data_IF_152839706989
#
_entry.id   IF_152839706989
#
_cell.length_a   1.000
_cell.length_b   1.000
_cell.length_c   1.000
_cell.angle_alpha   90.00
_cell.angle_beta   90.00
_cell.angle_gamma   90.00
#
_symmetry.space_group_name_H-M   'P 1'
#
loop_
_entity.id
_entity.type
_entity.pdbx_description
1 polymer ?
#
# COMPACT_ATOMS: atom_id res chain seq x y z
N UNK A 1 -14.10 -1.33 6.16
CA UNK A 1 -15.48 -0.32 5.89
C UNK A 1 -16.77 -0.99 6.06
N UNK A 2 -17.88 -0.51 6.64
CA UNK A 2 -19.16 -1.01 6.91
C UNK A 2 -19.87 0.27 6.25
N UNK A 3 -20.79 -0.40 5.36
CA UNK A 3 -21.53 0.42 4.66
C UNK A 3 -23.28 -0.14 4.76
N UNK A 4 -23.65 1.59 4.58
CA UNK A 4 -25.06 1.21 4.69
C UNK A 4 -25.83 1.23 3.09
N UNK A 5 -26.08 0.32 2.35
CA UNK A 5 -26.22 0.21 1.40
C UNK A 5 -27.72 1.21 1.04
N UNK A 6 -28.40 0.77 1.77
CA UNK A 6 -29.77 1.68 1.59
C UNK A 6 -29.34 3.06 1.36
N UNK A 7 -28.88 3.93 2.42
CA UNK A 7 -28.51 5.43 2.27
C UNK A 7 -27.13 5.47 1.19
N UNK A 8 -26.40 4.53 0.76
CA UNK A 8 -25.46 4.69 -0.35
C UNK A 8 -26.48 4.93 -1.85
N UNK A 9 -27.69 3.92 -1.92
CA UNK A 9 -28.75 4.13 -2.61
C UNK A 9 -29.15 5.56 -2.77
N UNK A 10 -30.08 5.88 -1.91
CA UNK A 10 -30.99 6.96 -1.51
C UNK A 10 -29.99 8.35 -2.09
N UNK A 11 -28.89 8.52 -1.33
CA UNK A 11 -27.79 9.55 -2.03
C UNK A 11 -26.90 9.77 -3.00
N UNK A 12 -27.44 8.31 -3.95
CA UNK A 12 -26.46 8.58 -4.86
C UNK A 12 -24.96 8.46 -4.99
N UNK A 13 -24.48 8.10 -4.05
CA UNK A 13 -23.15 7.82 -3.69
C UNK A 13 -22.32 7.18 -4.60
N UNK A 14 -22.73 6.86 -5.49
CA UNK A 14 -21.97 6.17 -6.87
C UNK A 14 -21.39 7.16 -7.82
N UNK A 15 -22.97 8.46 -8.19
CA UNK A 15 -22.59 9.53 -8.78
C UNK A 15 -21.29 10.67 -8.54
N UNK A 16 -21.38 10.53 -6.93
CA UNK A 16 -20.81 11.54 -6.21
C UNK A 16 -18.66 10.95 -6.45
N UNK A 17 -18.45 10.01 -6.33
CA UNK A 17 -17.45 8.89 -6.40
C UNK A 17 -17.51 9.04 -8.03
N UNK A 18 -18.27 8.91 -8.74
CA UNK A 18 -17.96 8.87 -10.51
C UNK A 18 -17.63 10.23 -10.98
N UNK A 19 -18.72 11.74 -10.29
CA UNK A 19 -17.92 12.47 -10.22
C UNK A 19 -16.28 12.81 -10.04
N UNK A 20 -15.97 12.32 -8.95
CA UNK A 20 -14.66 12.41 -8.71
C UNK A 20 -13.56 11.76 -9.47
N UNK A 21 -13.68 10.87 -9.74
CA UNK A 21 -12.75 9.83 -10.51
C UNK A 21 -12.90 10.45 -11.99
N UNK A 22 -13.57 10.89 -12.62
CA UNK A 22 -13.97 11.89 -14.05
C UNK A 22 -13.23 12.99 -13.56
N UNK A 23 -13.04 13.76 -12.80
CA UNK A 23 -12.11 15.48 -12.62
C UNK A 23 -10.75 14.87 -12.27
N UNK A 24 -10.58 13.78 -11.48
CA UNK A 24 -8.89 12.96 -11.15
C UNK A 24 -8.60 12.74 -12.48
N UNK A 25 -8.87 12.18 -13.66
CA UNK A 25 -9.17 12.08 -14.99
C UNK A 25 -8.21 13.19 -15.83
N UNK A 26 -9.05 13.71 -15.88
CA UNK A 26 -9.18 15.11 -16.45
C UNK A 26 -8.49 16.31 -16.19
N UNK A 27 -7.98 16.54 -14.86
CA UNK A 27 -6.92 17.19 -14.30
C UNK A 27 -6.45 16.56 -12.43
N UNK A 28 -5.56 15.92 -12.61
CA UNK A 28 -5.13 15.11 -11.56
C UNK A 28 -5.05 16.30 -10.26
N UNK A 29 -5.88 15.67 -9.33
CA UNK A 29 -6.02 16.60 -7.71
C UNK A 29 -5.87 15.48 -6.51
N UNK A 30 -5.40 14.37 -6.94
CA UNK A 30 -5.34 13.53 -5.91
C UNK A 30 -4.22 12.42 -6.60
N UNK A 31 -3.70 11.90 -5.74
CA UNK A 31 -3.07 10.58 -5.97
C UNK A 31 -3.07 9.23 -5.25
N UNK A 32 -2.99 8.18 -5.89
CA UNK A 32 -3.35 6.87 -5.53
C UNK A 32 -5.07 6.06 -5.96
N UNK A 33 -4.99 5.08 -5.32
CA UNK A 33 -6.52 4.84 -5.90
C UNK A 33 -7.76 4.83 -5.57
N UNK A 34 -8.46 3.74 -5.20
CA UNK A 34 -9.90 4.47 -4.39
C UNK A 34 -9.79 4.92 -3.46
N UNK A 35 -9.17 4.99 -2.38
CA UNK A 35 -9.27 5.17 -1.48
C UNK A 35 -9.16 7.13 -1.57
N UNK A 36 -8.52 8.30 -2.16
CA UNK A 36 -9.25 9.18 -1.95
C UNK A 36 -10.39 9.24 -2.22
N UNK A 37 -10.93 9.00 -3.81
CA UNK A 37 -12.01 9.31 -4.28
C UNK A 37 -13.37 9.13 -3.37
N UNK A 38 -13.22 7.71 -2.51
CA UNK A 38 -14.31 7.89 -1.32
C UNK A 38 -14.40 8.14 -0.31
N UNK A 39 -12.92 8.91 0.07
CA UNK A 39 -12.86 10.19 1.00
C UNK A 39 -13.22 11.50 0.78
N UNK A 40 -13.22 11.86 -0.42
CA UNK A 40 -13.83 13.22 -0.92
C UNK A 40 -15.52 12.60 -0.72
N UNK A 41 -15.93 11.76 -0.92
CA UNK A 41 -17.73 11.03 -1.13
C UNK A 41 -18.07 11.43 0.33
N UNK A 42 -17.31 11.12 1.31
CA UNK A 42 -17.64 10.66 3.02
C UNK A 42 -17.59 11.68 3.56
N UNK A 43 -17.16 12.68 3.11
CA UNK A 43 -16.20 13.42 3.90
C UNK A 43 -17.21 14.47 4.67
N UNK A 44 -17.19 14.20 5.82
CA UNK A 44 -18.64 14.41 7.04
C UNK A 44 -19.25 13.49 7.61
N UNK A 45 -19.95 12.61 6.43
CA UNK A 45 -20.78 11.70 6.39
C UNK A 45 -20.26 10.15 6.52
N UNK A 46 -19.97 10.30 7.85
CA UNK A 46 -19.19 8.75 8.19
C UNK A 46 -19.26 8.98 9.57
N UNK A 47 -19.20 7.19 10.17
CA UNK A 47 -19.00 7.36 11.52
C UNK A 47 -18.09 6.79 11.55
N UNK A 48 -17.04 6.88 12.79
CA UNK A 48 -15.43 6.79 13.25
C UNK A 48 -15.95 5.14 13.63
N UNK A 49 -15.42 4.02 13.30
CA UNK A 49 -15.01 2.76 14.32
C UNK A 49 -13.55 2.82 15.22
N UNK A 50 -13.62 2.31 16.35
CA UNK A 50 -12.70 2.08 16.74
C UNK A 50 -11.39 1.28 16.03
N UNK A 51 -10.29 1.84 16.40
CA UNK A 51 -8.83 1.51 15.49
C UNK A 51 -8.75 -0.48 15.57
N UNK A 52 -9.17 -0.53 16.09
CA UNK A 52 -9.28 -1.75 16.77
C UNK A 52 -9.63 -2.63 15.31
N UNK A 53 -10.72 -2.01 15.21
CA UNK A 53 -10.73 -2.65 13.49
C UNK A 53 -10.36 -2.77 12.55
N UNK A 54 -9.56 -1.80 12.38
CA UNK A 54 -8.52 -1.98 11.21
C UNK A 54 -7.25 -1.62 11.70
N UNK A 55 -6.37 -2.32 13.21
CA UNK A 55 -5.05 -2.01 12.61
C UNK A 55 -4.16 -2.30 11.43
N UNK A 56 -3.34 -1.31 11.60
CA UNK A 56 -2.93 -0.93 10.07
C UNK A 56 -1.57 -0.70 10.43
N UNK A 57 -0.82 -0.38 9.87
CA UNK A 57 1.12 -0.01 9.70
C UNK A 57 1.79 -1.01 9.86
N UNK A 58 1.62 -2.46 9.71
CA UNK A 58 2.29 -3.81 9.90
C UNK A 58 3.47 -4.03 9.09
N UNK A 59 2.96 -3.72 7.51
CA UNK A 59 3.71 -3.63 5.99
C UNK A 59 5.21 -2.25 6.09
N UNK A 60 4.86 -1.48 7.25
CA UNK A 60 5.32 -0.06 7.64
C UNK A 60 6.34 0.26 8.55
N UNK A 61 6.00 0.12 9.66
CA UNK A 61 6.39 0.30 10.70
C UNK A 61 6.70 -0.36 12.00
N UNK A 62 8.31 -0.64 12.54
CA UNK A 62 8.46 -1.36 12.95
C UNK A 62 8.53 -1.12 14.40
N UNK A 63 8.06 -0.20 14.59
CA UNK A 63 7.85 0.13 16.65
C UNK A 63 6.07 0.09 16.75
N UNK A 64 5.32 -0.79 16.10
CA UNK A 64 3.91 -0.95 16.91
C UNK A 64 4.45 -2.18 17.97
N UNK A 65 3.80 -1.72 18.91
CA UNK A 65 3.32 -2.93 20.18
C UNK A 65 3.11 -3.49 19.75
N UNK A 66 3.41 -4.70 20.19
CA UNK A 66 3.01 -6.06 20.29
C UNK A 66 1.12 -6.89 20.64
N UNK A 67 1.41 -5.68 22.32
CA UNK A 67 -0.15 -5.87 23.12
C UNK A 67 -1.07 -5.00 22.24
N UNK A 68 -1.06 -4.28 21.22
CA UNK A 68 -1.59 -3.26 20.64
C UNK A 68 -2.01 -4.37 19.71
N UNK A 69 -1.30 -5.01 18.97
CA UNK A 69 -1.29 -5.65 17.70
C UNK A 69 -2.69 -6.80 18.18
N UNK A 70 -2.52 -7.50 19.77
CA UNK A 70 -3.21 -8.65 20.38
C UNK A 70 -3.83 -8.07 20.37
N UNK A 71 -4.52 -6.27 20.54
CA UNK A 71 -5.95 -6.50 21.48
C UNK A 71 -6.71 -5.76 20.22
N UNK A 72 -6.44 -6.01 18.57
CA UNK A 72 -7.05 -5.67 17.36
C UNK A 72 -7.73 -6.83 16.99
N UNK A 73 -9.14 -6.28 16.16
CA UNK A 73 -10.04 -7.42 15.87
C UNK A 73 -9.48 -7.75 14.63
N UNK A 74 -8.78 -6.87 13.99
CA UNK A 74 -8.67 -6.93 12.04
C UNK A 74 -7.13 -6.37 12.33
N UNK A 75 -6.39 -7.40 11.58
CA UNK A 75 -4.93 -6.49 11.30
C UNK A 75 -5.01 -6.39 9.87
N UNK A 76 -4.23 -5.15 9.24
CA UNK A 76 -4.29 -4.72 8.04
C UNK A 76 -2.78 -4.53 7.82
N UNK A 77 -2.57 -5.52 6.75
CA UNK A 77 -1.03 -4.98 6.80
C UNK A 77 -0.28 -4.18 5.42
N UNK A 78 -1.03 -3.26 5.70
CA UNK A 78 -0.81 -1.76 4.39
C UNK A 78 0.79 -1.65 4.28
N UNK A 79 1.10 -1.53 3.25
CA UNK A 79 2.19 -1.04 2.76
C UNK A 79 3.15 -2.37 1.86
N UNK A 80 4.17 -2.18 1.51
CA UNK A 80 4.97 -3.08 0.62
C UNK A 80 5.58 -4.27 1.22
N UNK A 81 5.82 -4.50 2.07
CA UNK A 81 6.32 -4.96 3.50
C UNK A 81 5.35 -5.97 3.57
N UNK A 82 4.75 -7.03 3.00
CA UNK A 82 4.12 -8.08 2.78
C UNK A 82 4.40 -9.30 4.18
N UNK A 83 3.57 -9.05 4.87
CA UNK A 83 4.19 -10.93 5.68
C UNK A 83 4.31 -12.24 4.85
N UNK A 84 4.10 -12.48 3.66
CA UNK A 84 4.05 -13.52 2.46
C UNK A 84 4.82 -13.41 1.97
N UNK A 85 6.10 -12.33 1.73
CA UNK A 85 6.72 -11.89 1.13
C UNK A 85 8.28 -11.62 1.44
N UNK A 86 9.06 -12.22 1.16
CA UNK A 86 10.72 -12.14 1.80
C UNK A 86 11.22 -10.74 2.36
N UNK A 87 10.63 -9.71 1.85
CA UNK A 87 10.73 -8.68 2.74
C UNK A 87 9.70 -8.08 3.89
N UNK A 88 9.35 -8.93 4.39
CA UNK A 88 8.35 -9.04 5.65
C UNK A 88 8.63 -8.35 6.94
N UNK A 89 7.93 -7.94 7.54
CA UNK A 89 8.78 -7.59 8.76
C UNK A 89 8.42 -8.79 9.78
N UNK A 90 9.81 -9.12 10.50
CA UNK A 90 9.57 -10.70 10.53
C UNK A 90 8.60 -10.79 12.26
N UNK A 91 8.61 -9.50 12.93
CA UNK A 91 8.09 -9.46 13.86
C UNK A 91 6.59 -9.55 14.01
N UNK A 92 6.20 -9.55 13.20
CA UNK A 92 4.67 -9.63 12.89
C UNK A 92 4.21 -10.73 11.90
N UNK A 93 5.22 -11.42 11.08
CA UNK A 93 4.92 -12.34 10.41
C UNK A 93 4.21 -13.29 10.90
N UNK A 94 4.28 -13.38 12.09
CA UNK A 94 3.71 -14.83 13.71
C UNK A 94 1.98 -14.07 13.34
N UNK A 95 1.66 -13.12 13.26
CA UNK A 95 0.22 -12.85 13.03
C UNK A 95 -0.24 -13.68 11.83
N UNK A 96 0.26 -13.46 10.88
CA UNK A 96 -0.13 -13.96 9.31
C UNK A 96 0.00 -15.59 9.27
N UNK A 97 1.01 -16.36 9.43
CA UNK A 97 1.55 -17.24 9.69
C UNK A 97 0.15 -18.08 10.44
N UNK A 98 0.57 -17.67 11.69
CA UNK A 98 -1.44 -18.41 13.33
C UNK A 98 -1.83 -18.67 11.91
N UNK A 99 -2.26 -18.50 10.52
CA UNK A 99 -3.62 -18.30 10.17
C UNK A 99 -3.26 -19.39 8.37
N UNK A 100 -2.10 -19.10 8.26
CA UNK A 100 -1.95 -19.53 7.16
C UNK A 100 -1.77 -21.34 6.74
N UNK A 101 -2.38 -21.85 6.29
CA UNK A 101 -2.43 -23.25 6.01
C UNK A 101 -2.26 -23.68 4.53
N UNK A 102 -1.35 -23.56 4.03
CA UNK A 102 -1.30 -24.10 2.59
C UNK A 102 -0.94 -25.42 2.45
N UNK A 103 -1.96 -26.01 1.58
CA UNK A 103 -1.70 -27.68 1.33
C UNK A 103 -0.28 -27.92 0.99
N UNK A 104 0.63 -28.96 1.16
CA UNK A 104 1.65 -29.28 0.70
C UNK A 104 1.96 -29.08 -1.02
N UNK A 105 1.53 -29.14 -1.42
CA UNK A 105 1.50 -28.39 -2.96
C UNK A 105 1.64 -26.97 -2.77
N UNK A 106 0.77 -26.17 -2.09
CA UNK A 106 0.49 -24.94 -2.25
C UNK A 106 2.02 -24.31 -1.08
N UNK A 107 2.40 -24.88 -0.28
CA UNK A 107 4.07 -24.84 0.43
C UNK A 107 4.99 -25.13 -0.76
N UNK A 108 5.18 -25.94 -1.04
CA UNK A 108 5.82 -26.20 -2.00
C UNK A 108 6.39 -25.54 -3.14
N UNK A 109 5.20 -25.05 -3.66
CA UNK A 109 5.04 -24.00 -4.45
C UNK A 109 5.23 -22.93 -4.16
N UNK A 110 5.42 -22.01 -2.89
CA UNK A 110 5.81 -20.73 -2.29
C UNK A 110 7.25 -21.03 -2.22
N UNK A 111 7.49 -22.00 -1.60
CA UNK A 111 8.94 -22.58 -0.94
C UNK A 111 9.64 -21.96 -2.76
N UNK A 112 9.24 -23.27 -3.51
CA UNK A 112 10.28 -23.32 -4.73
C UNK A 112 9.84 -21.56 -5.34
N UNK A 113 8.94 -21.23 -5.68
CA UNK A 113 8.94 -19.83 -6.24
C UNK A 113 9.39 -18.24 -5.44
N UNK A 114 9.82 -18.95 -4.24
CA UNK A 114 10.96 -18.40 -3.21
C UNK A 114 12.41 -18.22 -3.79
N UNK A 115 12.65 -19.80 -3.74
CA UNK A 115 13.96 -20.36 -3.92
C UNK A 115 14.59 -19.16 -5.75
N UNK A 116 13.45 -19.82 -6.65
CA UNK A 116 13.56 -18.83 -7.90
C UNK A 116 13.34 -17.65 -8.42
N UNK A 117 13.19 -17.03 -7.26
CA UNK A 117 12.95 -15.44 -6.86
C UNK A 117 14.74 -15.16 -6.44
N UNK A 118 14.98 -15.71 -5.95
CA UNK A 118 16.72 -15.36 -5.13
C UNK A 118 17.59 -16.07 -6.50
N UNK A 119 16.91 -16.75 -7.55
CA UNK A 119 18.02 -17.11 -8.49
C UNK A 119 17.71 -16.47 -9.86
N UNK A 120 16.41 -15.93 -9.94
CA UNK A 120 15.94 -14.69 -11.52
C UNK A 120 15.89 -13.93 -11.15
N UNK A 121 16.89 -13.05 -10.44
CA UNK A 121 17.09 -11.60 -10.27
C UNK A 121 18.00 -11.84 -11.52
N UNK A 122 18.77 -12.61 -12.41
CA UNK A 122 19.88 -12.62 -13.57
C UNK A 122 19.07 -12.92 -14.70
N UNK A 123 17.34 -12.89 -14.65
CA UNK A 123 16.60 -13.59 -16.48
C UNK A 123 15.67 -12.37 -16.76
N UNK A 124 15.53 -11.54 -16.94
CA UNK A 124 14.50 -10.51 -17.03
C UNK A 124 15.26 -8.83 -17.21
N UNK A 125 14.85 -8.73 -19.20
CA UNK A 125 15.82 -7.68 -19.73
C UNK A 125 15.37 -6.04 -18.80
N UNK A 126 14.86 -5.93 -17.74
CA UNK A 126 15.00 -4.52 -16.98
C UNK A 126 15.52 -4.66 -15.55
N UNK A 127 16.96 -4.20 -15.29
CA UNK A 127 17.69 -3.73 -14.50
C UNK A 127 17.66 -2.72 -13.75
N UNK A 128 16.76 -2.38 -13.02
CA UNK A 128 16.95 -1.14 -12.29
C UNK A 128 17.44 -1.17 -11.23
N UNK A 129 18.52 -0.79 -11.45
CA UNK A 129 19.99 0.10 -10.63
C UNK A 129 19.93 1.23 -10.06
N UNK A 130 18.82 1.47 -8.56
CA UNK A 130 19.04 2.49 -8.06
C UNK A 130 20.01 2.88 -6.97
N UNK A 131 21.00 3.20 -8.09
CA UNK A 131 22.01 4.24 -7.96
C UNK A 131 23.42 3.84 -6.66
N UNK A 132 23.39 2.04 -7.42
CA UNK A 132 23.93 1.35 -6.56
C UNK A 132 25.10 0.94 -7.84
N UNK A 133 26.83 1.05 -7.22
CA UNK A 133 28.09 0.91 -7.94
C UNK A 133 28.00 -0.25 -8.26
N UNK A 134 27.96 -1.15 -7.99
CA UNK A 134 28.41 -2.29 -8.27
C UNK A 134 27.03 -3.49 -9.36
N UNK A 135 25.71 -2.97 -8.86
CA UNK A 135 24.42 -3.04 -10.15
C UNK A 135 24.99 -2.24 -11.33
N UNK A 136 25.66 -1.16 -11.35
CA UNK A 136 26.03 -0.38 -12.43
C UNK A 136 26.84 -0.74 -13.42
N UNK A 137 28.14 -1.57 -12.61
CA UNK A 137 29.14 -2.13 -12.90
C UNK A 137 28.68 -3.24 -14.03
N UNK A 138 27.92 -4.18 -13.28
CA UNK A 138 27.73 -5.60 -13.84
C UNK A 138 26.85 -4.93 -15.03
N UNK A 139 25.57 -4.02 -15.05
CA UNK A 139 25.05 -3.58 -16.09
C UNK A 139 25.54 -3.45 -17.25
N UNK A 140 26.36 -2.91 -17.31
CA UNK A 140 27.46 -2.72 -18.06
C UNK A 140 28.11 -3.80 -18.58
N UNK A 141 28.69 -4.21 -17.96
CA UNK A 141 29.31 -5.63 -18.62
C UNK A 141 28.84 -6.69 -19.20
N UNK A 142 27.13 -6.42 -19.02
CA UNK A 142 26.33 -7.05 -19.51
C UNK A 142 25.58 -6.81 -21.04
N UNK A 143 26.02 -5.44 -21.36
CA UNK A 143 25.69 -4.41 -22.72
C UNK A 143 24.40 -3.95 -22.54
N UNK A 144 23.97 -3.38 -21.26
CA UNK A 144 22.72 -2.93 -21.07
C UNK A 144 22.74 -1.47 -21.46
N UNK A 145 22.29 -0.67 -22.46
CA UNK A 145 22.62 1.06 -22.60
C UNK A 145 22.02 1.72 -21.37
N UNK A 146 22.39 2.62 -21.05
CA UNK A 146 22.14 4.00 -20.20
C UNK A 146 21.24 4.60 -19.99
N UNK A 147 20.04 4.41 -21.42
CA UNK A 147 19.40 5.98 -21.80
C UNK A 147 17.96 4.97 -20.74
N UNK A 148 17.64 4.18 -19.73
CA UNK A 148 16.91 4.09 -19.32
C UNK A 148 16.65 4.71 -17.71
N UNK A 149 17.36 5.02 -17.48
CA UNK A 149 17.17 5.51 -16.22
C UNK A 149 16.04 7.25 -15.91
N UNK A 150 14.72 7.12 -15.53
CA UNK A 150 14.02 8.33 -15.38
C UNK A 150 14.11 8.62 -14.27
N UNK A 151 14.34 9.79 -13.67
CA UNK A 151 14.40 10.33 -12.21
C UNK A 151 13.03 11.73 -12.55
N UNK A 152 11.73 11.48 -11.65
CA UNK A 152 10.84 12.44 -11.12
C UNK A 152 10.82 12.43 -9.69
N UNK A 153 11.42 14.01 -9.86
CA UNK A 153 11.07 14.71 -9.04
C UNK A 153 10.54 15.95 -9.83
N UNK A 154 9.16 16.05 -9.01
CA UNK A 154 7.89 16.88 -9.49
C UNK A 154 8.02 18.25 -8.31
N UNK A 155 8.15 19.22 -8.78
CA UNK A 155 7.78 20.64 -8.13
C UNK A 155 6.75 21.26 -8.32
N UNK A 156 5.65 21.48 -6.99
CA UNK A 156 4.55 22.01 -7.28
C UNK A 156 3.30 21.16 -6.24
N UNK A 157 3.14 21.88 -4.98
CA UNK A 157 2.24 20.63 -4.71
C UNK A 157 0.43 21.71 -4.50
N UNK A 158 -0.42 21.36 -4.81
CA UNK A 158 -1.38 21.51 -5.18
C UNK A 158 -2.05 22.32 -4.28
N UNK A 159 -2.91 23.21 -4.20
CA UNK A 159 -3.18 24.38 -3.44
C UNK A 159 -4.58 23.77 -2.39
N UNK A 160 -4.51 22.19 -1.99
CA UNK A 160 -5.90 21.47 -1.65
C UNK A 160 -4.95 20.96 -0.44
N UNK A 161 -3.66 20.84 0.00
CA UNK A 161 -3.23 19.95 0.30
C UNK A 161 -3.11 19.76 2.10
N UNK A 162 -4.02 20.98 2.76
CA UNK A 162 -4.24 21.82 3.98
C UNK A 162 -5.64 20.96 4.02
N UNK A 163 -6.98 20.34 3.30
CA UNK A 163 -8.27 20.02 3.30
C UNK A 163 -7.71 18.25 3.26
N UNK A 164 -6.62 17.69 2.63
CA UNK A 164 -6.45 16.45 2.66
C UNK A 164 -5.54 16.17 4.02
N UNK A 165 -4.43 17.03 4.58
CA UNK A 165 -3.89 16.58 6.14
C UNK A 165 -4.66 16.87 6.86
N UNK A 166 -5.18 17.89 7.11
CA UNK A 166 -6.51 17.59 8.68
C UNK A 166 -7.31 16.61 8.78
N UNK A 167 -7.56 15.64 7.23
CA UNK A 167 -8.29 14.77 7.17
C UNK A 167 -7.86 13.38 7.48
N UNK A 168 -6.23 13.26 6.81
CA UNK A 168 -5.30 12.43 7.66
C UNK A 168 -4.73 12.03 8.67
N UNK A 169 -5.12 13.71 9.59
CA UNK A 169 -4.32 14.08 11.15
C UNK A 169 -5.59 12.67 11.34
N UNK A 170 -6.52 13.10 11.50
CA UNK A 170 -8.25 12.65 12.40
C UNK A 170 -8.56 11.68 12.02
N UNK A 171 -8.47 10.75 10.59
CA UNK A 171 -8.78 9.56 10.69
C UNK A 171 -7.70 8.66 11.00
N UNK A 172 -6.06 9.12 10.96
CA UNK A 172 -5.31 8.43 10.81
C UNK A 172 -4.63 8.37 12.19
N UNK A 173 -4.75 8.82 13.05
CA UNK A 173 -4.39 9.12 15.00
C UNK A 173 -2.72 10.18 14.28
N UNK A 174 -2.63 10.65 13.80
CA UNK A 174 -1.63 11.99 13.97
C UNK A 174 -2.09 13.06 14.94
N UNK A 175 -1.79 12.89 16.21
CA UNK A 175 -1.98 14.00 17.02
C UNK A 175 -0.65 14.67 16.41
N UNK A 176 -0.23 16.21 16.24
CA UNK A 176 1.08 16.87 16.02
C UNK A 176 1.79 16.66 17.12
#
# INVERSE_FOLDING_TARGET
MVINLRLWKERNKDREILKWLNLNRKSPVYKYGSQPPLMLTFYKDYENMPMSWNFRHLGHKQTLKDSDIRRSHIIHYNGPRKPWRGNGIDQYRKYWTRYYHPSKETHDLLVWGFEELQDSFLTSSHISCNTRPACIQEATRMGVQSSYVHFDAWPNKPKYLPALMDFFGSMWGFKQ
#
